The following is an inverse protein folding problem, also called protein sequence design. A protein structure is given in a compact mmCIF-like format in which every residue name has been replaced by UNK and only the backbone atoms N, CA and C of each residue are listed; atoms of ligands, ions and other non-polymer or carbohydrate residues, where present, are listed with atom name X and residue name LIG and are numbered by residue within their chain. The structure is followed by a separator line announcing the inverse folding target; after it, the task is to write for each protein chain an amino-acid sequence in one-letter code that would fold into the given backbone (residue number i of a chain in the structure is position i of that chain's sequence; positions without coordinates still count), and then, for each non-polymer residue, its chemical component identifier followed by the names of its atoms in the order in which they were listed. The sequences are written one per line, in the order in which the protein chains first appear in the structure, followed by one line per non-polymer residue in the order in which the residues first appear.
data_IF_079806534719
#
_entry.id   IF_079806534719
#
_cell.length_a   1.000
_cell.length_b   1.000
_cell.length_c   1.000
_cell.angle_alpha   90.00
_cell.angle_beta   90.00
_cell.angle_gamma   90.00
#
_symmetry.space_group_name_H-M   'P 1'
#
loop_
_entity.id
_entity.type
_entity.pdbx_description
1 polymer ?
#
# COMPACT_ATOMS: atom_id res chain seq x y z
N UNK A 1 10.85 7.81 -5.03
CA UNK A 1 9.53 6.48 -4.81
C UNK A 1 10.57 5.27 -4.55
N UNK A 2 10.26 4.95 -3.34
CA UNK A 2 10.82 3.99 -3.13
C UNK A 2 9.59 2.87 -2.82
N UNK A 3 9.44 1.23 -3.30
CA UNK A 3 9.06 0.42 -3.48
C UNK A 3 8.96 -0.77 -2.01
N UNK A 4 8.07 -1.29 -1.72
CA UNK A 4 7.89 -2.28 -0.92
C UNK A 4 6.65 -3.12 -0.86
N UNK A 5 7.10 -4.60 -0.64
CA UNK A 5 6.16 -5.91 -0.89
C UNK A 5 5.23 -6.47 0.13
N UNK A 6 4.14 -6.15 1.13
CA UNK A 6 3.80 -6.96 2.42
C UNK A 6 2.37 -7.59 2.46
N UNK A 7 2.68 -8.06 3.53
CA UNK A 7 0.36 -9.15 3.34
C UNK A 7 0.07 -7.98 4.75
N UNK A 8 -1.28 -7.80 4.11
CA UNK A 8 -1.98 -7.49 5.30
C UNK A 8 -1.85 -8.69 6.30
N UNK A 9 -1.78 -8.55 7.67
CA UNK A 9 -2.13 -9.39 8.82
C UNK A 9 -3.75 -9.70 8.84
N UNK A 10 -4.11 -10.44 9.55
CA UNK A 10 -5.93 -10.12 9.98
C UNK A 10 -6.69 -8.95 10.86
N UNK A 11 -5.90 -8.20 11.02
CA UNK A 11 -5.88 -7.17 11.72
C UNK A 11 -5.69 -6.64 10.64
N UNK A 12 -5.90 -6.34 9.17
CA UNK A 12 -5.57 -5.26 8.06
C UNK A 12 -4.74 -4.28 8.02
N UNK A 13 -3.11 -4.90 9.02
CA UNK A 13 -2.21 -4.24 9.18
C UNK A 13 -0.23 -4.62 8.32
N UNK A 14 0.07 -3.79 7.77
CA UNK A 14 1.39 -4.37 7.23
C UNK A 14 2.25 -3.47 7.84
N UNK A 15 3.25 -4.69 7.76
CA UNK A 15 4.73 -3.56 8.23
C UNK A 15 5.07 -3.12 7.39
N UNK A 16 5.24 -1.97 7.28
CA UNK A 16 6.03 -0.97 6.22
C UNK A 16 7.20 -0.07 6.50
N UNK A 17 8.47 -0.32 7.60
CA UNK A 17 9.55 -0.12 7.65
C UNK A 17 9.92 0.78 7.29
N UNK A 18 10.65 0.42 6.16
CA UNK A 18 11.68 1.11 5.32
C UNK A 18 10.87 2.32 4.82
N UNK A 19 9.88 1.87 4.33
CA UNK A 19 9.03 3.33 3.85
C UNK A 19 8.20 4.30 4.47
N UNK A 20 8.05 3.92 5.89
CA UNK A 20 7.86 4.88 7.00
C UNK A 20 9.13 5.71 7.26
N UNK A 21 10.20 4.77 7.73
CA UNK A 21 11.55 5.72 8.15
C UNK A 21 12.11 6.58 6.91
N UNK A 22 11.90 6.65 5.62
CA UNK A 22 12.15 7.38 4.32
C UNK A 22 10.99 8.56 4.41
N UNK A 23 9.65 8.37 5.00
CA UNK A 23 8.70 9.37 5.07
C UNK A 23 9.11 10.02 6.61
N UNK A 24 9.64 9.73 7.40
CA UNK A 24 10.03 10.23 8.61
C UNK A 24 8.71 10.01 9.76
N UNK A 25 7.27 9.18 9.22
CA UNK A 25 6.46 8.67 9.70
C UNK A 25 6.73 7.65 10.90
N UNK A 26 6.40 8.15 12.05
CA UNK A 26 6.55 7.54 13.57
C UNK A 26 5.53 7.14 14.11
N UNK A 27 5.41 5.90 14.79
CA UNK A 27 4.23 5.24 15.23
C UNK A 27 3.16 6.23 16.29
N UNK A 28 1.82 6.25 16.46
CA UNK A 28 1.36 7.32 16.76
C UNK A 28 0.89 9.04 15.80
N UNK A 29 1.53 8.91 14.64
CA UNK A 29 1.23 9.57 13.45
C UNK A 29 0.53 9.23 12.95
N UNK A 30 -1.37 10.28 13.33
CA UNK A 30 -2.06 9.60 12.67
C UNK A 30 -2.55 10.27 11.14
N UNK A 31 -3.60 9.05 10.28
CA UNK A 31 -3.00 8.83 8.91
C UNK A 31 -4.54 8.83 8.45
N UNK A 32 -4.98 9.49 7.37
CA UNK A 32 -6.15 9.13 6.45
C UNK A 32 -5.79 8.10 5.36
N UNK A 33 -6.50 7.27 5.26
CA UNK A 33 -7.12 6.48 4.30
C UNK A 33 -7.79 6.20 3.12
N UNK A 34 -7.78 6.41 1.97
CA UNK A 34 -8.86 6.20 1.04
C UNK A 34 -8.92 5.54 -0.16
N UNK A 35 -9.82 5.74 -0.68
CA UNK A 35 -9.31 4.56 -1.54
C UNK A 35 -9.72 5.84 -3.02
N UNK A 36 -8.91 4.91 -4.31
CA UNK A 36 -8.59 6.35 -5.01
C UNK A 36 -8.49 4.98 -6.33
N UNK A 37 -9.28 5.19 -7.47
CA UNK A 37 -8.83 4.49 -8.70
C UNK A 37 -8.82 3.35 -8.24
N UNK A 38 -9.23 2.16 -7.47
CA UNK A 38 -8.79 1.01 -6.72
C UNK A 38 -7.53 0.58 -6.66
N UNK A 39 -7.11 1.63 -6.03
CA UNK A 39 -5.96 2.17 -4.95
C UNK A 39 -5.69 2.27 -3.71
N UNK A 40 -5.23 2.19 -2.51
CA UNK A 40 -5.20 2.84 -0.90
C UNK A 40 -4.28 3.93 -0.97
N UNK A 41 -5.34 5.11 -0.98
CA UNK A 41 -4.44 6.24 -0.63
C UNK A 41 -3.94 6.48 0.48
N UNK A 42 -3.29 6.79 1.38
CA UNK A 42 -2.48 6.71 3.02
C UNK A 42 -1.99 8.13 3.13
N UNK A 43 -2.10 9.07 3.66
CA UNK A 43 -1.61 10.52 3.98
C UNK A 43 -1.55 10.96 5.28
N UNK A 44 -1.11 11.46 5.65
CA UNK A 44 -0.81 12.02 7.48
C UNK A 44 -1.95 13.08 7.03
N UNK A 45 -2.73 13.44 8.52
CA UNK A 45 -3.90 14.23 8.90
C UNK A 45 -4.09 13.92 10.28
N UNK A 46 -4.24 15.67 10.75
CA UNK A 46 -4.30 15.54 12.03
C UNK A 46 -5.75 14.91 12.74
N UNK A 47 -7.03 14.79 12.02
CA UNK A 47 -8.01 14.43 12.21
C UNK A 47 -8.37 13.03 11.80
N UNK A 48 -7.65 12.38 11.11
CA UNK A 48 -7.46 11.36 10.62
C UNK A 48 -7.98 10.09 11.52
N UNK A 49 -8.58 9.35 11.10
CA UNK A 49 -9.10 8.34 11.87
C UNK A 49 -7.94 6.55 12.34
N UNK A 50 -7.02 6.70 11.65
CA UNK A 50 -5.93 5.84 11.57
C UNK A 50 -4.68 6.57 12.52
N UNK A 51 -4.17 5.76 12.79
CA UNK A 51 -2.21 5.74 13.25
C UNK A 51 -1.39 4.92 12.71
N UNK A 52 -0.46 5.06 12.45
CA UNK A 52 0.59 4.32 12.46
C UNK A 52 1.25 3.94 13.73
N UNK A 53 0.93 1.91 13.47
CA UNK A 53 0.76 1.54 14.60
C UNK A 53 2.57 1.45 14.80
N UNK A 54 2.48 0.78 16.77
CA UNK A 54 3.66 0.40 17.50
C UNK A 54 4.65 -0.29 16.75
N UNK A 55 4.48 -1.37 15.80
CA UNK A 55 5.58 -2.25 15.54
C UNK A 55 5.63 -1.60 13.97
N UNK A 56 5.72 -0.09 13.37
CA UNK A 56 5.75 0.69 12.14
C UNK A 56 5.05 0.07 10.94
N UNK A 57 3.69 -0.53 11.70
CA UNK A 57 2.76 -0.70 10.72
C UNK A 57 1.47 0.05 9.99
N UNK A 58 1.47 0.36 9.18
CA UNK A 58 0.06 0.59 8.20
C UNK A 58 -1.08 -0.29 8.43
N UNK A 59 -2.10 1.07 8.49
CA UNK A 59 -3.34 0.59 8.71
C UNK A 59 -4.29 0.20 7.33
N UNK A 60 -4.94 -1.17 6.64
CA UNK A 60 -5.15 -1.13 5.81
C UNK A 60 -6.73 -1.35 6.00
N UNK A 61 -7.67 -1.05 6.42
CA UNK A 61 -9.39 -1.04 6.81
C UNK A 61 -9.73 -2.12 6.07
N UNK A 62 -10.44 -3.07 6.48
CA UNK A 62 -11.36 -3.88 5.95
C UNK A 62 -12.40 -3.14 4.98
N UNK A 63 -12.42 -2.16 4.93
CA UNK A 63 -13.83 -1.56 4.05
C UNK A 63 -12.57 -1.08 2.75
N UNK A 64 -11.48 -0.85 2.91
CA UNK A 64 -10.67 0.21 2.09
C UNK A 64 -10.12 -1.52 1.37
N UNK A 65 -10.18 -2.46 1.51
CA UNK A 65 -9.34 -3.73 1.57
C UNK A 65 -10.54 -4.20 -0.18
N UNK A 66 -11.61 -4.22 0.93
CA UNK A 66 -12.81 -4.64 -0.07
C UNK A 66 -12.83 -4.18 -1.21
N UNK A 67 -12.98 -2.47 -0.69
CA UNK A 67 -13.46 -1.57 -2.22
C UNK A 67 -12.25 -2.29 -3.54
N UNK A 68 -11.07 -2.54 -2.97
CA UNK A 68 -9.72 -2.10 -3.97
C UNK A 68 -9.94 -3.96 -4.08
N UNK A 69 -10.97 -4.90 -3.81
CA UNK A 69 -10.45 -6.30 -4.02
C UNK A 69 -8.90 -7.27 -3.35
N UNK A 70 -8.56 -6.57 -2.52
CA UNK A 70 -7.20 -6.74 -1.72
C UNK A 70 -7.82 -8.05 -0.99
N UNK A 71 -7.69 -9.04 -1.65
CA UNK A 71 -8.41 -10.57 -0.51
C UNK A 71 -6.85 -11.26 0.91
N UNK A 72 -7.54 -11.43 1.62
CA UNK A 72 -6.42 -12.42 2.89
C UNK A 72 -5.56 -12.98 2.44
N UNK A 73 -4.38 -12.68 2.70
CA UNK A 73 -3.07 -13.57 2.96
C UNK A 73 -2.17 -12.65 0.94
N UNK A 74 -3.36 -12.12 0.62
CA UNK A 74 -2.64 -11.88 -0.99
C UNK A 74 -1.85 -10.53 -0.54
N UNK A 75 -0.54 -10.74 -1.20
CA UNK A 75 0.53 -9.56 -1.43
C UNK A 75 -0.21 -8.00 -1.81
N UNK A 76 0.66 -7.00 -1.22
CA UNK A 76 0.27 -5.68 -2.14
C UNK A 76 0.93 -5.23 -2.67
N UNK A 77 1.54 -3.96 -3.35
CA UNK A 77 2.76 -3.41 -3.31
C UNK A 77 2.49 -1.77 -2.45
N UNK A 78 3.11 -1.80 -1.99
CA UNK A 78 3.33 -0.29 -1.44
C UNK A 78 4.44 0.53 -2.32
N UNK A 79 3.90 2.31 -2.31
CA UNK A 79 4.45 2.62 -3.30
C UNK A 79 4.80 3.86 -1.79
N UNK A 80 5.69 4.07 -1.96
CA UNK A 80 5.88 5.66 -0.78
C UNK A 80 6.37 7.05 -1.65
N UNK A 81 5.85 8.35 -1.49
CA UNK A 81 6.74 9.08 -2.77
C UNK A 81 6.73 10.28 -1.46
N UNK A 82 7.89 10.21 -1.13
CA UNK A 82 8.48 10.84 0.02
C UNK A 82 8.47 12.59 -0.46
N UNK A 83 8.44 12.79 -1.60
CA UNK A 83 8.50 14.40 -2.01
C UNK A 83 6.84 15.10 -1.61
N UNK A 84 5.96 13.89 -1.60
CA UNK A 84 4.19 14.38 -1.44
C UNK A 84 3.68 14.04 -0.18
N UNK A 85 5.19 13.23 0.90
CA UNK A 85 4.36 12.62 2.06
C UNK A 85 3.31 11.62 1.83
N UNK A 86 2.95 10.63 0.94
CA UNK A 86 2.07 9.91 1.15
C UNK A 86 2.64 8.32 0.77
N UNK A 87 1.76 7.64 1.31
CA UNK A 87 2.18 5.76 0.43
C UNK A 87 0.87 5.43 -0.58
N UNK A 88 0.89 5.07 -1.93
CA UNK A 88 0.04 4.30 -2.40
C UNK A 88 0.21 2.97 -2.02
N UNK A 89 -0.87 2.03 -2.06
CA UNK A 89 -0.93 0.26 -1.55
C UNK A 89 -1.94 0.13 -2.75
N UNK A 90 -1.00 -0.52 -3.98
CA UNK A 90 -1.79 -0.97 -5.23
C UNK A 90 -1.87 -2.58 -4.66
N UNK A 91 -3.04 -3.16 -4.88
CA UNK A 91 -3.70 -4.36 -4.86
C UNK A 91 -2.94 -5.00 -6.34
N UNK A 92 -2.68 -6.86 -5.74
CA UNK A 92 -1.90 -7.39 -6.79
C UNK A 92 -2.13 -7.87 -8.34
N UNK A 93 -3.79 -7.64 -8.19
CA UNK A 93 -4.72 -7.83 -9.27
C UNK A 93 -4.11 -6.34 -10.84
N UNK A 94 -4.21 -5.20 -9.85
CA UNK A 94 -3.69 -3.93 -10.83
C UNK A 94 -2.41 -4.16 -11.07
N UNK A 95 -1.75 -5.01 -10.29
CA UNK A 95 0.17 -4.80 -10.66
C UNK A 95 0.45 -6.05 -11.74
N UNK A 96 -0.71 -6.77 -11.75
CA UNK A 96 -0.68 -8.38 -12.75
C UNK A 96 -1.07 -7.29 -14.28
N UNK A 97 -1.94 -6.70 -13.98
CA UNK A 97 -3.14 -5.89 -15.05
C UNK A 97 -1.76 -4.91 -16.28
N UNK A 98 -0.84 -4.19 -15.01
CA UNK A 98 0.25 -3.66 -15.52
C UNK A 98 1.43 -4.17 -16.57
N UNK A 99 1.40 -5.17 -15.51
CA UNK A 99 2.63 -5.73 -16.00
C UNK A 99 2.56 -6.57 -16.68
N UNK A 100 1.03 -7.06 -17.70
CA UNK A 100 0.58 -8.46 -18.40
C UNK A 100 2.14 -8.07 -19.90
N UNK A 101 2.04 -6.88 -20.62
CA UNK A 101 2.60 -7.02 -21.51
C UNK A 101 3.83 -6.67 -21.50
N UNK A 102 4.44 -6.56 -19.99
CA UNK A 102 6.38 -6.11 -19.61
C UNK A 102 6.30 -8.28 -19.60
N UNK A 103 5.92 -8.74 -18.80
CA UNK A 103 5.98 -9.70 -18.71
C UNK A 103 6.03 -10.88 -20.41
N UNK A 104 4.96 -10.99 -21.05
CA UNK A 104 4.89 -10.89 -22.44
C UNK A 104 6.40 -10.83 -23.14
N UNK A 105 6.88 -9.83 -22.88
CA UNK A 105 8.07 -9.08 -24.15
C UNK A 105 9.12 -9.54 -22.98
N UNK A 106 9.18 -9.80 -21.77
CA UNK A 106 10.34 -10.64 -20.94
C UNK A 106 10.67 -11.64 -21.45
N UNK A 107 9.67 -12.50 -21.29
CA UNK A 107 9.18 -14.47 -21.92
C UNK A 107 9.55 -14.31 -23.30
N UNK A 108 9.09 -13.65 -24.20
CA UNK A 108 9.59 -13.85 -25.34
C UNK A 108 8.68 -14.13 -26.51
N UNK A 109 7.74 -14.12 -25.40
CA UNK A 109 6.29 -14.51 -26.54
C UNK A 109 5.74 -13.49 -27.40
N UNK A 110 5.44 -14.05 -28.29
CA UNK A 110 4.60 -13.06 -29.60
C UNK A 110 3.51 -12.18 -29.27
N UNK A 111 3.63 -10.77 -29.56
CA UNK A 111 2.49 -10.13 -29.11
C UNK A 111 1.26 -9.64 -29.98
#
# INVERSE_FOLDING_TARGET
MLFDVGRPDATGRITARALLRALGWTPGLTLHVDVVTGAILITPAADGAHVVGTREELPLPSAARHLCGIATGEPVLLAALPRQNRIVVHPSNTITAVLVDLHARVLGEPS
#
